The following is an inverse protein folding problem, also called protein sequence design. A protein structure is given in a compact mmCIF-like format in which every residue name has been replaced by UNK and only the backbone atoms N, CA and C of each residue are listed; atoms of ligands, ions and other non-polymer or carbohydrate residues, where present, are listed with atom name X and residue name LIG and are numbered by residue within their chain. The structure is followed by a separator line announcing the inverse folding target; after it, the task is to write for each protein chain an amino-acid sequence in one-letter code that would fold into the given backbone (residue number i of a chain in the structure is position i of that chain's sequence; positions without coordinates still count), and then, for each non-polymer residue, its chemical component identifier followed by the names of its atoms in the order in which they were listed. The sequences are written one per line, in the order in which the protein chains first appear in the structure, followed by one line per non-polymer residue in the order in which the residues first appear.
data_IF_150330001519
#
_entry.id   IF_150330001519
#
_cell.length_a   1.000
_cell.length_b   1.000
_cell.length_c   1.000
_cell.angle_alpha   90.00
_cell.angle_beta   90.00
_cell.angle_gamma   90.00
#
_symmetry.space_group_name_H-M   'P 1'
#
loop_
_entity.id
_entity.type
_entity.pdbx_description
1 polymer ?
#
# COMPACT_ATOMS: atom_id res chain seq x y z
N UNK A 1 20.27 -33.08 37.92
CA UNK A 1 20.03 -32.42 36.81
C UNK A 1 18.56 -31.39 37.48
N UNK A 2 18.87 -29.84 37.47
CA UNK A 2 18.10 -28.82 38.05
C UNK A 2 17.37 -28.60 36.77
N UNK A 3 16.22 -28.54 37.15
CA UNK A 3 14.75 -28.01 36.35
C UNK A 3 14.42 -26.94 36.95
N UNK A 4 13.79 -25.45 36.21
CA UNK A 4 13.81 -24.26 36.70
C UNK A 4 12.37 -24.08 35.96
N UNK A 5 11.34 -24.01 36.00
CA UNK A 5 10.12 -23.40 35.53
C UNK A 5 9.69 -21.97 36.04
N UNK A 6 9.65 -21.59 34.48
CA UNK A 6 9.57 -19.78 34.60
C UNK A 6 8.64 -19.85 34.02
N UNK A 7 7.94 -19.28 34.76
CA UNK A 7 5.87 -18.45 34.71
C UNK A 7 6.51 -17.01 33.67
N UNK A 8 5.84 -17.00 32.71
CA UNK A 8 5.65 -15.52 31.91
C UNK A 8 4.75 -15.14 31.36
N UNK A 9 4.16 -13.67 32.05
CA UNK A 9 2.88 -12.88 31.44
C UNK A 9 3.44 -12.52 30.54
N UNK A 10 2.29 -12.98 29.13
CA UNK A 10 2.71 -12.28 28.29
C UNK A 10 1.19 -11.75 27.53
N UNK A 11 1.32 -10.21 27.07
CA UNK A 11 0.30 -9.38 26.79
C UNK A 11 -0.03 -9.32 25.68
N UNK A 12 -1.39 -9.98 24.29
CA UNK A 12 -1.75 -10.17 23.52
C UNK A 12 -2.37 -8.92 23.00
N UNK A 13 -2.59 -8.31 22.14
CA UNK A 13 -2.99 -7.17 21.53
C UNK A 13 -3.96 -7.24 20.42
N UNK A 14 -5.08 -6.63 20.54
CA UNK A 14 -6.86 -7.04 19.61
C UNK A 14 -6.08 -7.64 18.28
N UNK A 15 -5.26 -7.37 17.71
CA UNK A 15 -4.97 -8.08 16.40
C UNK A 15 -4.32 -10.09 16.35
N UNK A 16 -3.63 -10.28 17.89
CA UNK A 16 -2.98 -11.13 18.59
C UNK A 16 -1.68 -10.90 18.38
N UNK A 17 -0.90 -9.91 18.18
CA UNK A 17 0.42 -9.72 18.52
C UNK A 17 0.96 -9.91 20.05
N UNK A 18 1.83 -10.82 19.99
CA UNK A 18 2.01 -10.78 21.52
C UNK A 18 3.41 -10.28 22.42
N UNK A 19 2.85 -9.71 22.88
CA UNK A 19 4.08 -8.59 23.77
C UNK A 19 4.93 -9.05 25.21
N UNK A 20 5.60 -9.00 25.83
CA UNK A 20 6.25 -9.41 26.93
C UNK A 20 5.56 -8.42 28.40
N UNK A 21 5.45 -7.30 27.88
CA UNK A 21 5.45 -5.78 28.70
C UNK A 21 4.10 -5.24 28.07
N UNK A 22 3.56 -4.78 29.05
CA UNK A 22 2.05 -4.16 29.28
C UNK A 22 1.87 -2.84 28.47
N UNK A 23 3.22 -1.91 28.68
CA UNK A 23 3.18 -0.71 28.31
C UNK A 23 3.61 -0.54 26.57
N UNK A 24 4.47 -1.70 26.05
CA UNK A 24 4.54 -1.75 24.60
C UNK A 24 3.42 -2.26 23.74
N UNK A 25 2.44 -3.51 24.59
CA UNK A 25 1.20 -3.36 23.79
C UNK A 25 0.10 -2.49 23.76
N UNK A 26 0.31 -1.52 24.87
CA UNK A 26 -0.74 -0.78 24.94
C UNK A 26 -0.12 0.83 23.98
N UNK A 27 1.22 1.02 23.97
CA UNK A 27 1.43 1.64 22.82
C UNK A 27 1.49 1.30 21.58
N UNK A 28 1.81 -0.17 21.17
CA UNK A 28 1.00 -0.73 19.96
C UNK A 28 -0.54 -0.52 19.61
N UNK A 29 -0.85 -0.87 20.68
CA UNK A 29 -2.81 -0.46 20.60
C UNK A 29 -3.06 0.95 19.99
N UNK A 30 -2.63 1.60 20.91
CA UNK A 30 -2.65 3.07 20.44
C UNK A 30 -1.79 3.78 19.09
N UNK A 31 -0.68 3.08 18.43
CA UNK A 31 -0.34 2.96 16.94
C UNK A 31 -1.49 2.99 16.10
N UNK A 32 -1.95 1.43 16.27
CA UNK A 32 -2.13 0.60 15.49
C UNK A 32 -3.74 1.32 15.45
N UNK A 33 -4.51 1.77 16.31
CA UNK A 33 -5.57 2.24 16.11
C UNK A 33 -5.81 4.03 15.83
N UNK A 34 -4.22 4.69 16.24
CA UNK A 34 -4.35 5.96 15.49
C UNK A 34 -3.85 5.93 13.99
N UNK A 35 -2.98 5.53 13.41
CA UNK A 35 -2.39 4.93 12.11
C UNK A 35 -2.61 4.20 11.71
N UNK A 36 -2.39 3.06 11.86
CA UNK A 36 -2.86 1.79 11.18
C UNK A 36 -4.25 2.07 10.64
N UNK A 37 -4.97 2.07 11.57
CA UNK A 37 -6.59 2.84 11.06
C UNK A 37 -6.47 3.50 10.21
N UNK A 38 -5.99 4.29 9.75
CA UNK A 38 -5.94 5.33 8.69
C UNK A 38 -4.84 4.49 7.66
N UNK A 39 -4.73 3.46 7.41
CA UNK A 39 -3.71 3.38 5.89
C UNK A 39 -5.17 2.43 5.23
N UNK A 40 -5.12 2.80 4.04
CA UNK A 40 -5.84 1.79 2.93
C UNK A 40 -4.81 1.50 2.10
N UNK A 41 -4.87 -0.18 1.22
CA UNK A 41 -3.89 -0.52 -0.01
C UNK A 41 -4.91 -0.26 -1.12
N UNK A 42 -3.85 -0.24 -2.07
CA UNK A 42 -3.78 -0.19 -3.41
C UNK A 42 -3.47 -1.05 -3.89
N UNK A 43 -3.96 -1.26 -5.19
CA UNK A 43 -2.82 -2.03 -6.71
C UNK A 43 -3.51 -0.90 -7.41
N UNK A 44 -1.96 -0.19 -7.88
CA UNK A 44 -2.07 0.61 -9.28
C UNK A 44 -1.47 -0.49 -10.21
N UNK A 45 -2.65 -0.65 -11.60
CA UNK A 45 -1.79 -0.84 -12.44
C UNK A 45 -1.37 -0.18 -13.57
N UNK A 46 -0.22 -0.49 -14.18
CA UNK A 46 -0.22 0.72 -15.06
C UNK A 46 0.72 -0.31 -16.36
N UNK A 47 0.90 0.49 -17.31
CA UNK A 47 1.60 0.36 -18.48
C UNK A 47 0.78 -0.37 -19.48
N UNK A 48 0.10 0.10 -20.25
CA UNK A 48 -1.35 -0.54 -20.95
C UNK A 48 -0.31 -1.43 -22.15
N UNK A 49 -0.55 -2.64 -22.48
CA UNK A 49 0.32 -3.22 -23.58
C UNK A 49 0.25 -2.48 -24.90
N UNK A 50 -0.95 -1.45 -25.31
CA UNK A 50 -1.60 -0.57 -26.34
C UNK A 50 -1.91 -1.87 -27.00
N UNK A 51 -1.97 -3.16 -27.32
CA UNK A 51 -2.46 -4.07 -27.94
C UNK A 51 -3.93 -4.31 -27.89
N UNK A 52 -4.54 -4.98 -28.51
CA UNK A 52 -6.07 -4.74 -28.69
C UNK A 52 -6.58 -5.51 -27.02
N UNK A 53 -5.81 -6.02 -26.18
CA UNK A 53 -6.46 -6.41 -25.18
C UNK A 53 -6.43 -5.09 -24.16
N UNK A 54 -5.64 -3.81 -24.20
CA UNK A 54 -5.16 -3.03 -23.34
C UNK A 54 -4.69 -3.50 -21.82
N UNK A 55 -4.41 -4.62 -22.03
CA UNK A 55 -3.96 -5.03 -20.40
C UNK A 55 -3.09 -4.36 -19.61
N UNK A 56 -2.96 -4.15 -18.41
CA UNK A 56 -1.68 -3.43 -17.51
C UNK A 56 -0.48 -4.33 -17.66
N UNK A 57 0.48 -4.32 -18.03
CA UNK A 57 1.92 -4.81 -17.74
C UNK A 57 2.68 -4.96 -16.75
N UNK A 58 2.46 -3.77 -15.83
CA UNK A 58 2.94 -3.19 -14.58
C UNK A 58 1.99 -3.29 -13.10
N UNK A 59 2.30 -3.56 -12.12
CA UNK A 59 1.42 -3.24 -10.83
C UNK A 59 2.62 -2.52 -9.95
N UNK A 60 1.86 -1.87 -8.71
CA UNK A 60 2.45 -1.10 -7.89
C UNK A 60 1.54 -1.43 -7.15
N UNK A 61 1.92 -1.48 -6.06
CA UNK A 61 1.26 -1.40 -4.66
C UNK A 61 1.30 -0.55 -3.55
N UNK A 62 0.33 0.25 -3.48
CA UNK A 62 0.21 1.64 -2.62
C UNK A 62 -0.20 1.11 -0.84
N UNK A 63 0.37 1.27 0.02
CA UNK A 63 0.08 1.91 1.40
C UNK A 63 -0.44 3.36 1.30
N UNK A 64 -1.43 3.84 1.28
CA UNK A 64 -1.65 5.56 1.45
C UNK A 64 -2.26 5.76 3.38
N UNK A 65 -1.06 6.16 3.93
CA UNK A 65 -2.24 6.87 5.24
C UNK A 65 -2.64 8.30 4.94
N UNK A 66 -3.43 8.60 5.25
CA UNK A 66 -4.52 9.89 5.24
C UNK A 66 -5.26 10.18 6.74
N UNK A 67 -4.91 11.20 6.92
CA UNK A 67 -5.69 11.94 8.43
C UNK A 67 -7.28 12.03 7.80
N UNK A 68 -7.54 12.20 6.85
CA UNK A 68 -9.12 12.67 6.41
C UNK A 68 -9.27 11.62 5.39
N UNK A 69 -8.90 10.37 5.38
CA UNK A 69 -9.67 9.11 4.79
C UNK A 69 -9.68 9.66 3.22
N UNK A 70 -9.23 10.59 2.49
CA UNK A 70 -8.97 10.57 0.84
C UNK A 70 -7.76 9.36 0.35
N UNK A 71 -7.98 8.27 0.52
CA UNK A 71 -6.94 7.30 0.41
C UNK A 71 -7.22 6.98 -1.13
N UNK A 72 -8.26 6.77 -1.38
CA UNK A 72 -8.02 6.78 -3.15
C UNK A 72 -7.52 7.94 -3.98
N UNK A 73 -8.17 8.88 -3.42
CA UNK A 73 -7.71 10.54 -4.49
C UNK A 73 -6.07 10.58 -4.28
N UNK A 74 -5.42 10.25 -3.07
CA UNK A 74 -3.88 10.87 -3.21
C UNK A 74 -3.53 9.40 -3.95
N UNK A 75 -3.81 8.04 -3.87
CA UNK A 75 -3.40 7.09 -4.59
C UNK A 75 -3.56 7.28 -6.21
N UNK A 76 -4.53 7.94 -6.51
CA UNK A 76 -5.20 8.24 -8.01
C UNK A 76 -4.17 9.27 -8.63
N UNK A 77 -4.09 10.72 -7.81
CA UNK A 77 -3.37 11.59 -7.64
C UNK A 77 -2.05 11.31 -8.29
N UNK A 78 -1.06 10.28 -7.11
CA UNK A 78 0.02 9.96 -7.27
C UNK A 78 0.35 9.47 -8.67
N UNK A 79 -0.31 8.35 -9.04
CA UNK A 79 -0.33 7.97 -9.99
C UNK A 79 -0.86 8.62 -11.60
N UNK A 80 -1.07 9.42 -11.50
CA UNK A 80 -1.85 10.65 -12.50
C UNK A 80 -0.48 10.82 -12.76
N UNK A 81 -0.12 11.88 -11.30
CA UNK A 81 1.42 12.84 -11.67
C UNK A 81 2.57 11.95 -12.43
N UNK A 82 2.47 10.47 -11.79
CA UNK A 82 3.17 9.64 -12.80
C UNK A 82 3.51 9.14 -13.69
N UNK A 83 2.22 8.87 -14.18
CA UNK A 83 2.00 8.16 -15.39
C UNK A 83 0.70 9.16 -16.62
N UNK A 84 0.07 9.86 -16.08
CA UNK A 84 -0.50 10.74 -16.95
C UNK A 84 -1.71 9.76 -17.63
N UNK A 85 -2.35 10.54 -18.45
CA UNK A 85 -3.33 9.95 -19.49
C UNK A 85 -2.63 9.38 -20.86
N UNK A 86 -3.91 8.01 -21.34
CA UNK A 86 -3.33 7.92 -22.50
C UNK A 86 -3.76 8.48 -23.41
N UNK A 87 -5.01 9.28 -23.18
CA UNK A 87 -5.71 10.41 -24.28
C UNK A 87 -7.29 9.59 -24.19
N UNK A 88 -7.14 9.08 -25.74
CA UNK A 88 -8.29 8.34 -26.32
C UNK A 88 -7.59 6.52 -26.09
N UNK A 89 -8.99 6.12 -25.76
CA UNK A 89 -8.38 4.66 -26.01
C UNK A 89 -7.89 3.76 -27.44
N UNK A 90 -7.32 2.23 -26.67
CA UNK A 90 -7.69 1.60 -28.19
C UNK A 90 -8.81 1.59 -28.09
N UNK A 91 -9.04 1.87 -29.73
CA UNK A 91 -9.89 2.06 -30.81
C UNK A 91 -10.51 3.14 -30.64
N UNK A 92 -10.18 4.24 -30.29
CA UNK A 92 -10.75 5.78 -30.24
C UNK A 92 -11.95 6.03 -29.61
N UNK A 93 -12.32 5.49 -28.40
CA UNK A 93 -13.61 5.70 -27.90
C UNK A 93 -13.41 5.94 -26.16
N UNK A 94 -13.73 7.34 -26.11
CA UNK A 94 -13.47 7.73 -24.14
C UNK A 94 -11.80 7.84 -23.85
N UNK A 95 -11.41 9.08 -22.93
CA UNK A 95 -10.83 9.43 -22.22
C UNK A 95 -10.09 8.18 -21.12
N UNK A 96 -9.01 7.82 -21.34
CA UNK A 96 -8.36 6.89 -20.47
C UNK A 96 -7.06 7.45 -19.70
N UNK A 97 -7.05 6.85 -18.61
CA UNK A 97 -5.29 7.20 -18.08
C UNK A 97 -4.40 5.61 -18.73
N UNK A 98 -3.34 6.44 -18.02
CA UNK A 98 -2.24 5.14 -18.48
C UNK A 98 -2.68 3.94 -17.19
N UNK A 99 -3.25 4.03 -16.24
CA UNK A 99 -3.30 3.16 -15.57
C UNK A 99 -4.06 3.41 -14.89
N UNK A 100 -4.97 2.01 -14.12
CA UNK A 100 -6.02 2.06 -13.13
C UNK A 100 -5.31 1.57 -11.85
N UNK A 101 -5.97 2.10 -10.65
CA UNK A 101 -6.43 2.51 -9.40
C UNK A 101 -7.24 1.51 -8.61
N UNK A 102 -7.37 0.33 -8.13
CA UNK A 102 -7.91 -0.78 -7.34
C UNK A 102 -7.67 -0.77 -5.74
N UNK A 103 -8.94 -0.92 -4.94
CA UNK A 103 -8.44 -1.64 -3.56
C UNK A 103 -8.19 -2.87 -3.64
N UNK A 104 -7.03 -2.72 -2.49
CA UNK A 104 -6.81 -4.43 -1.79
C UNK A 104 -6.87 -4.40 -0.98
N UNK A 105 -6.36 -5.91 -0.44
CA UNK A 105 -6.31 -6.15 1.17
C UNK A 105 -4.88 -6.14 1.48
N UNK A 106 -4.60 -5.43 3.08
CA UNK A 106 -3.22 -5.64 3.40
C UNK A 106 -2.40 -6.74 3.34
N UNK A 107 -3.09 -7.96 3.26
CA UNK A 107 -2.45 -9.44 2.65
C UNK A 107 -1.85 -9.49 1.17
N UNK A 108 -2.88 -8.69 0.55
CA UNK A 108 -2.12 -8.93 -1.41
C UNK A 108 -1.08 -7.90 -1.41
N UNK A 109 -0.90 -6.57 -0.98
CA UNK A 109 -0.21 -5.38 0.01
C UNK A 109 1.31 -6.24 0.07
N UNK A 110 1.08 -6.81 1.12
CA UNK A 110 2.44 -7.63 1.71
C UNK A 110 3.02 -8.80 0.75
N UNK A 111 2.05 -9.55 0.33
CA UNK A 111 3.05 -10.56 -0.67
C UNK A 111 3.13 -9.77 -1.84
N UNK A 112 2.68 -8.75 -2.22
CA UNK A 112 3.22 -8.10 -3.41
C UNK A 112 3.37 -8.88 -4.35
N UNK A 113 1.88 -9.53 -4.92
CA UNK A 113 2.27 -10.67 -6.22
C UNK A 113 2.79 -10.07 -7.62
N UNK A 114 3.69 -10.66 -8.13
CA UNK A 114 3.99 -10.29 -9.66
C UNK A 114 3.22 -10.61 -10.85
N UNK A 115 3.03 -9.17 -11.85
CA UNK A 115 2.13 -9.73 -13.19
C UNK A 115 2.13 -10.52 -14.00
N UNK A 116 1.89 -11.46 -13.89
CA UNK A 116 2.04 -12.57 -15.02
C UNK A 116 1.97 -12.03 -16.08
N UNK A 117 2.83 -12.51 -17.00
CA UNK A 117 2.87 -11.63 -18.57
C UNK A 117 3.50 -12.99 -19.71
N UNK A 118 2.27 -13.35 -20.67
CA UNK A 118 3.11 -14.68 -21.46
C UNK A 118 3.83 -15.65 -20.52
N UNK A 119 3.89 -15.61 -19.86
CA UNK A 119 4.56 -16.82 -19.05
C UNK A 119 5.61 -16.54 -17.68
N UNK A 120 5.87 -15.33 -18.11
CA UNK A 120 6.75 -14.37 -17.79
C UNK A 120 6.51 -13.65 -15.93
N UNK A 121 7.06 -13.75 -14.77
CA UNK A 121 6.73 -12.97 -13.36
C UNK A 121 7.14 -11.53 -13.70
N UNK A 122 6.79 -10.36 -13.87
CA UNK A 122 7.20 -9.22 -13.97
C UNK A 122 7.33 -8.81 -12.52
N UNK A 123 8.46 -8.39 -12.10
CA UNK A 123 8.69 -7.74 -10.50
C UNK A 123 7.41 -6.67 -9.79
N UNK A 124 6.78 -6.85 -9.28
CA UNK A 124 6.00 -5.61 -8.71
C UNK A 124 7.07 -5.05 -7.77
N UNK A 125 6.02 -3.69 -7.76
CA UNK A 125 6.39 -2.35 -6.82
C UNK A 125 6.10 -2.44 -5.28
N UNK A 126 6.37 -2.14 -4.45
CA UNK A 126 6.11 -1.76 -3.15
C UNK A 126 6.42 0.04 -2.74
N UNK A 127 5.64 0.92 -2.08
CA UNK A 127 5.74 2.18 -1.77
C UNK A 127 4.35 2.33 -0.80
N UNK A 128 4.24 3.64 0.28
CA UNK A 128 3.80 4.14 0.84
C UNK A 128 4.20 5.55 0.76
N UNK A 129 2.70 5.86 0.44
CA UNK A 129 2.02 7.50 0.36
C UNK A 129 1.99 7.77 1.61
N UNK A 130 2.74 9.05 2.54
CA UNK A 130 2.56 9.27 3.62
C UNK A 130 3.36 10.69 4.01
N UNK A 131 2.79 11.76 4.47
CA UNK A 131 3.47 12.46 5.17
C UNK A 131 4.28 12.21 6.42
N UNK A 132 4.30 11.49 6.89
CA UNK A 132 5.03 10.83 8.46
C UNK A 132 6.01 9.67 7.86
N UNK A 133 6.67 9.42 8.79
CA UNK A 133 7.34 8.00 9.08
C UNK A 133 6.43 7.14 9.67
N UNK A 134 6.20 5.78 9.14
CA UNK A 134 5.56 4.42 9.71
C UNK A 134 6.47 3.53 9.88
N UNK A 135 6.85 3.13 11.00
CA UNK A 135 7.40 1.61 11.61
C UNK A 135 7.05 0.67 10.31
N UNK A 136 7.37 -0.11 10.14
CA UNK A 136 7.08 -1.61 9.05
C UNK A 136 6.46 -1.70 7.54
N UNK A 137 6.40 -0.06 7.44
CA UNK A 137 6.43 0.26 5.83
C UNK A 137 8.06 0.89 5.25
N UNK A 138 7.82 0.72 3.80
CA UNK A 138 8.98 1.14 3.16
C UNK A 138 9.15 2.64 3.22
N UNK A 139 10.35 3.55 2.85
CA UNK A 139 10.95 4.73 3.11
C UNK A 139 9.34 5.77 2.58
N UNK A 140 8.74 6.77 3.32
CA UNK A 140 7.68 7.16 2.96
C UNK A 140 8.03 8.08 1.62
N UNK A 141 6.62 8.13 0.78
CA UNK A 141 6.55 9.37 0.33
C UNK A 141 5.86 10.24 0.45
N UNK A 142 6.27 11.29 1.14
CA UNK A 142 5.71 12.73 1.21
C UNK A 142 5.01 13.53 0.15
N UNK A 143 3.98 12.95 0.04
CA UNK A 143 2.94 13.53 -1.20
C UNK A 143 2.58 14.81 -0.54
N UNK A 144 2.39 15.47 0.41
CA UNK A 144 2.46 16.82 1.09
C UNK A 144 3.17 17.86 0.68
N UNK A 145 4.39 17.33 0.90
CA UNK A 145 5.73 17.94 0.44
C UNK A 145 6.14 18.30 -0.87
N UNK A 146 5.64 16.79 -1.90
CA UNK A 146 6.27 16.57 -3.04
C UNK A 146 5.79 17.53 -4.07
N UNK A 147 3.88 17.91 -3.58
CA UNK A 147 2.89 18.42 -4.62
C UNK A 147 2.67 19.86 -4.12
N UNK A 148 3.83 20.12 -2.86
CA UNK A 148 3.47 21.33 -2.80
C UNK A 148 2.61 22.55 -1.86
N UNK A 149 1.75 21.23 -1.01
CA UNK A 149 1.01 21.85 -0.26
C UNK A 149 1.60 22.65 1.02
N UNK A 150 0.79 23.52 1.38
CA UNK A 150 1.26 24.62 2.37
C UNK A 150 1.07 24.30 3.68
#
# INVERSE_FOLDING_TARGET
METKEITKTVYIAYDGEEFLSKEDCEKYENFAKKILSRIKYFCIRCNPDLTETGNFTHKIYVAVFSKHYFYRDIAFEWALRKFGYLGVSVQGYGFQTHFCVSEVSKEEYEKCPPTEWGGSNLKSDKIFLSPILVEGFPENIDYMKEWGFK
#
